data_IF_844616802352
#
_entry.id   IF_844616802352
#
_cell.length_a   1.000
_cell.length_b   1.000
_cell.length_c   1.000
_cell.angle_alpha   90.00
_cell.angle_beta   90.00
_cell.angle_gamma   90.00
#
_symmetry.space_group_name_H-M   'P 1'
#
loop_
_entity.id
_entity.type
_entity.pdbx_description
1 polymer ?
#
# COMPACT_ATOMS: atom_id res chain seq x y z
N UNK A 1 6.70 -1.03 11.84
CA UNK A 1 5.82 -0.73 12.27
C UNK A 1 4.61 -2.05 11.64
N UNK A 2 3.40 -2.79 12.50
CA UNK A 2 3.10 -3.70 12.32
C UNK A 2 1.72 -3.84 12.36
N UNK A 3 0.76 -4.46 11.99
CA UNK A 3 -0.70 -4.18 11.61
C UNK A 3 -1.69 -3.70 13.06
N UNK A 4 -1.11 -4.50 14.08
CA UNK A 4 -1.38 -4.64 15.22
C UNK A 4 -1.16 -2.91 16.00
N UNK A 5 -0.36 -2.09 15.56
CA UNK A 5 0.20 -0.69 15.40
C UNK A 5 -0.83 0.05 15.39
N UNK A 6 -1.63 -0.07 14.26
CA UNK A 6 -2.87 1.15 13.60
C UNK A 6 -4.14 0.91 14.24
N UNK A 7 -4.48 2.01 14.29
CA UNK A 7 -5.94 2.15 14.54
C UNK A 7 -6.83 2.91 13.45
N UNK A 8 -8.13 2.56 13.58
CA UNK A 8 -8.87 3.69 12.39
C UNK A 8 -8.84 4.88 13.16
N UNK A 9 -9.16 5.64 12.07
CA UNK A 9 -9.76 6.84 12.91
C UNK A 9 -10.82 7.37 13.82
N UNK A 10 -12.05 6.71 13.48
CA UNK A 10 -13.56 6.51 13.94
C UNK A 10 -13.81 5.15 14.00
N UNK A 11 -15.18 4.77 15.18
CA UNK A 11 -15.63 3.76 15.07
C UNK A 11 -16.11 3.29 13.70
N UNK A 12 -16.50 4.40 12.76
CA UNK A 12 -17.08 3.66 11.46
C UNK A 12 -16.23 3.35 10.44
N UNK A 13 -14.82 4.04 10.45
CA UNK A 13 -13.77 4.04 9.53
C UNK A 13 -13.45 2.48 9.76
N UNK A 14 -12.68 2.31 8.06
CA UNK A 14 -12.47 1.03 7.61
C UNK A 14 -10.74 1.38 7.25
N UNK A 15 -10.52 2.38 6.32
CA UNK A 15 -9.03 2.80 6.32
C UNK A 15 -8.18 2.56 7.41
N UNK A 16 -7.32 2.40 7.14
CA UNK A 16 -5.84 2.42 7.89
C UNK A 16 -4.88 3.17 7.65
N UNK A 17 -4.45 4.66 8.26
CA UNK A 17 -3.22 5.64 7.47
C UNK A 17 -1.89 5.08 7.21
N UNK A 18 -1.55 5.10 6.07
CA UNK A 18 0.05 4.64 5.88
C UNK A 18 1.10 6.24 5.72
N UNK A 19 2.14 5.58 6.23
CA UNK A 19 2.92 7.04 6.65
C UNK A 19 4.15 6.43 6.06
N UNK A 20 5.13 7.83 5.74
CA UNK A 20 6.29 7.40 5.21
C UNK A 20 7.37 8.44 6.66
N UNK A 21 8.48 7.66 6.84
CA UNK A 21 9.60 7.86 7.91
C UNK A 21 10.87 9.18 7.33
N UNK A 22 10.78 8.84 6.17
CA UNK A 22 12.05 10.00 4.85
C UNK A 22 11.00 10.79 4.02
N UNK A 23 11.01 11.97 3.69
CA UNK A 23 10.22 12.74 2.75
C UNK A 23 10.80 12.55 1.23
N UNK A 24 9.91 12.41 0.51
CA UNK A 24 9.70 11.82 -0.70
C UNK A 24 9.43 12.92 -1.71
N UNK A 25 10.19 13.63 -2.75
CA UNK A 25 9.73 14.24 -3.53
C UNK A 25 9.52 13.58 -5.35
N UNK A 26 8.56 13.60 -5.39
CA UNK A 26 7.76 13.00 -6.97
C UNK A 26 7.97 14.03 -7.89
N UNK A 27 8.57 14.25 -9.38
CA UNK A 27 8.90 15.32 -10.06
C UNK A 27 7.72 15.27 -10.82
N UNK A 28 7.26 16.78 -11.74
CA UNK A 28 5.97 16.12 -12.67
C UNK A 28 5.72 15.05 -13.47
N UNK A 29 4.78 14.01 -13.83
CA UNK A 29 5.15 12.82 -14.80
C UNK A 29 5.81 11.83 -14.09
N UNK A 30 6.57 11.80 -12.88
CA UNK A 30 7.52 10.66 -12.60
C UNK A 30 6.16 9.94 -11.72
N UNK A 31 6.75 8.57 -11.80
CA UNK A 31 6.05 7.36 -11.30
C UNK A 31 6.74 7.13 -10.30
N UNK A 32 6.50 7.26 -9.31
CA UNK A 32 7.93 6.16 -7.61
C UNK A 32 6.89 5.53 -6.81
N UNK A 33 8.28 4.13 -6.53
CA UNK A 33 7.73 3.83 -5.30
C UNK A 33 7.82 4.45 -3.91
N UNK A 34 6.60 4.19 -3.74
CA UNK A 34 7.05 5.14 -1.92
C UNK A 34 7.13 4.21 -0.99
N UNK A 35 7.66 3.38 -0.43
CA UNK A 35 7.77 2.83 1.01
C UNK A 35 7.01 3.03 1.69
N UNK A 36 6.10 2.78 2.88
CA UNK A 36 5.66 3.24 4.35
C UNK A 36 6.06 2.52 5.53
N UNK A 37 6.07 2.89 6.12
CA UNK A 37 6.39 2.21 7.74
C UNK A 37 5.98 0.83 8.16
N UNK A 38 4.99 0.28 7.27
CA UNK A 38 3.72 -0.57 7.52
C UNK A 38 4.58 -1.85 7.19
N UNK A 39 4.54 -3.07 7.89
CA UNK A 39 5.88 -4.08 6.93
C UNK A 39 5.01 -5.00 7.25
N UNK A 40 4.86 -6.14 6.16
CA UNK A 40 3.82 -7.74 6.43
C UNK A 40 4.81 -8.56 7.25
N UNK A 41 4.22 -9.73 7.12
CA UNK A 41 2.67 -9.71 7.30
C UNK A 41 1.61 -9.48 7.62
N UNK A 42 0.84 -9.27 6.83
CA UNK A 42 -0.89 -8.20 7.75
C UNK A 42 -1.09 -8.58 9.03
N UNK A 43 -1.16 -10.48 8.59
CA UNK A 43 -1.28 -11.17 9.67
C UNK A 43 -0.02 -12.30 10.15
N UNK A 44 0.18 -12.99 11.11
CA UNK A 44 1.09 -13.88 11.23
C UNK A 44 0.40 -14.92 10.66
N UNK A 45 -1.08 -15.63 10.62
CA UNK A 45 -1.46 -17.28 9.79
C UNK A 45 -1.91 -16.71 8.53
N UNK A 46 -1.11 -15.19 8.21
CA UNK A 46 -1.66 -15.42 6.64
C UNK A 46 -3.24 -15.38 6.05
N UNK A 47 -3.98 -14.73 7.27
CA UNK A 47 -5.26 -14.79 6.82
C UNK A 47 -6.28 -13.38 6.36
N UNK A 48 -4.95 -12.59 6.42
CA UNK A 48 -5.39 -11.30 5.91
C UNK A 48 -4.83 -10.99 4.58
N UNK A 49 -5.86 -10.22 3.62
CA UNK A 49 -4.98 -9.35 2.04
C UNK A 49 -5.19 -7.80 2.37
N UNK A 50 -4.35 -7.00 1.69
CA UNK A 50 -4.95 -5.53 2.11
C UNK A 50 -5.00 -5.08 0.57
N UNK A 51 -5.73 -3.57 0.55
CA UNK A 51 -6.15 -3.36 -0.92
C UNK A 51 -5.27 -1.43 0.17
N UNK A 52 -4.16 -1.71 -0.94
CA UNK A 52 -3.96 0.29 -0.62
C UNK A 52 -4.46 1.02 -1.53
N UNK A 53 -5.46 1.72 -0.79
CA UNK A 53 -6.26 3.10 -1.85
C UNK A 53 -5.23 4.39 -1.09
N UNK A 54 -5.82 5.34 -2.32
CA UNK A 54 -5.95 7.00 -2.06
C UNK A 54 -6.49 7.44 -0.81
N UNK A 55 -6.07 8.19 -0.36
CA UNK A 55 -6.15 9.06 0.48
C UNK A 55 -7.04 10.65 -0.23
N UNK A 56 -8.26 11.16 -0.18
CA UNK A 56 -8.58 12.18 -0.82
C UNK A 56 -7.97 12.99 -1.00
N UNK A 57 -6.69 13.95 0.05
CA UNK A 57 -6.16 14.67 0.04
C UNK A 57 -4.92 14.69 -0.77
N UNK A 58 -4.21 13.40 -1.42
CA UNK A 58 -3.41 13.19 -2.27
C UNK A 58 -3.93 13.45 -3.55
N UNK A 59 -5.19 12.32 -3.46
CA UNK A 59 -6.09 12.92 -5.05
C UNK A 59 -5.90 14.12 -5.39
N UNK A 60 -6.35 14.82 -4.33
CA UNK A 60 -6.30 16.45 -4.75
C UNK A 60 -5.44 17.39 -5.08
N UNK A 61 -4.09 16.86 -4.42
CA UNK A 61 -3.15 17.59 -5.08
C UNK A 61 -2.55 16.87 -5.89
N UNK A 62 -3.11 16.04 -6.38
CA UNK A 62 -2.99 15.10 -8.00
C UNK A 62 -1.87 14.19 -8.31
N UNK A 63 -1.82 13.86 -6.77
CA UNK A 63 -1.08 12.38 -6.94
C UNK A 63 -2.00 10.82 -6.77
N UNK A 64 -1.98 10.42 -8.36
CA UNK A 64 -2.53 9.18 -8.15
C UNK A 64 -1.92 7.76 -8.06
N UNK A 65 -2.32 6.57 -7.59
CA UNK A 65 -2.05 5.55 -7.65
C UNK A 65 -2.26 4.90 -8.77
N UNK A 66 -1.03 4.34 -9.43
CA UNK A 66 -1.41 4.27 -11.02
C UNK A 66 -1.90 2.91 -11.11
N UNK A 67 -1.57 1.85 -10.17
CA UNK A 67 -2.04 0.74 -10.22
C UNK A 67 -3.22 0.67 -9.41
N UNK A 68 -4.23 1.41 -9.81
CA UNK A 68 -5.10 2.24 -9.39
C UNK A 68 -5.82 1.49 -7.65
N UNK A 69 -5.20 -0.20 -6.94
CA UNK A 69 -5.42 0.00 -5.95
C UNK A 69 -4.59 -1.37 -6.05
N UNK A 70 -3.38 -0.90 -4.91
CA UNK A 70 -2.46 -1.88 -4.46
C UNK A 70 -2.77 -3.27 -3.74
N UNK A 71 -2.82 -4.52 -4.45
CA UNK A 71 -3.26 -5.93 -3.81
C UNK A 71 -2.03 -6.35 -3.19
N UNK A 72 -1.93 -6.22 -1.62
CA UNK A 72 -1.09 -6.77 -1.25
C UNK A 72 -1.55 -8.26 -0.32
N UNK A 73 -0.75 -8.95 -0.89
CA UNK A 73 -1.13 -10.60 -0.64
C UNK A 73 -0.58 -11.11 0.83
N UNK A 74 -1.18 -12.50 1.54
CA UNK A 74 -1.52 -12.29 2.92
C UNK A 74 -0.12 -12.93 3.23
N UNK A 75 0.85 -13.69 2.05
CA UNK A 75 2.01 -13.64 2.76
C UNK A 75 3.28 -12.85 1.92
N UNK A 76 2.95 -11.41 1.79
CA UNK A 76 3.86 -10.19 1.48
C UNK A 76 4.10 -9.78 3.18
N UNK A 77 5.66 -9.87 2.96
CA UNK A 77 6.65 -9.92 4.22
C UNK A 77 7.32 -8.41 4.24
N UNK A 78 6.91 -7.66 3.29
CA UNK A 78 7.72 -6.40 3.11
C UNK A 78 7.36 -5.36 3.78
N UNK A 79 8.14 -4.17 3.18
CA UNK A 79 7.45 -3.02 3.09
C UNK A 79 6.18 -2.69 2.47
N UNK A 80 5.21 -1.96 2.90
CA UNK A 80 4.16 -2.08 1.95
C UNK A 80 4.80 -0.56 1.19
N UNK A 81 3.98 -0.57 -0.22
CA UNK A 81 4.67 0.07 -1.15
C UNK A 81 3.48 0.84 -1.63
N UNK A 82 3.60 2.12 -1.93
CA UNK A 82 2.53 2.87 -2.76
C UNK A 82 3.30 3.43 -4.83
N UNK A 83 2.65 2.99 -5.51
CA UNK A 83 3.11 3.18 -6.44
C UNK A 83 2.14 4.61 -7.19
N UNK A 84 2.94 5.76 -7.02
CA UNK A 84 2.17 7.15 -7.06
C UNK A 84 2.83 7.37 -8.76
N UNK A 85 1.94 8.31 -9.09
CA UNK A 85 2.38 9.17 -10.43
C UNK A 85 1.87 10.56 -10.04
N UNK A 86 2.41 11.54 -10.23
CA UNK A 86 2.69 12.99 -10.22
C UNK A 86 1.56 13.68 -11.53
N UNK A 87 0.39 13.89 -11.40
CA UNK A 87 -0.14 14.03 -12.56
C UNK A 87 -0.27 15.78 -12.53
N UNK A 88 0.47 16.41 -11.99
CA UNK A 88 0.88 17.61 -12.33
C UNK A 88 2.26 18.26 -12.40
N UNK A 89 1.87 19.86 -13.01
CA UNK A 89 2.95 20.13 -13.49
C UNK A 89 4.16 20.61 -12.48
N UNK A 90 4.16 20.25 -11.56
CA UNK A 90 4.83 21.18 -10.29
C UNK A 90 5.38 19.56 -9.38
N UNK A 91 6.53 19.80 -8.75
CA UNK A 91 6.89 18.94 -7.96
C UNK A 91 6.45 19.02 -6.78
N UNK A 92 5.98 17.32 -6.08
CA UNK A 92 4.81 17.23 -5.02
C UNK A 92 6.05 16.14 -4.16
N UNK A 93 6.03 17.34 -2.64
CA UNK A 93 6.82 17.26 -1.41
C UNK A 93 6.05 16.12 -0.63
N UNK A 94 6.33 14.85 -0.23
CA UNK A 94 5.67 14.26 1.24
C UNK A 94 6.48 14.40 2.08
N UNK A 95 6.19 15.08 3.45
CA UNK A 95 6.57 15.58 4.19
C UNK A 95 6.69 14.01 4.84
N UNK A 96 7.78 13.96 5.91
CA UNK A 96 7.93 13.03 7.04
C UNK A 96 6.87 12.75 7.97
N UNK A 97 6.62 11.62 8.31
CA UNK A 97 5.46 11.06 8.80
C UNK A 97 4.13 11.30 8.14
N UNK A 98 4.30 12.02 6.99
CA UNK A 98 2.71 12.49 6.22
C UNK A 98 2.11 11.33 5.59
N UNK A 99 0.65 11.02 6.42
CA UNK A 99 -0.19 10.47 5.80
C UNK A 99 -0.72 10.08 4.25
N UNK A 100 0.38 9.40 3.52
CA UNK A 100 -0.03 9.52 2.44
C UNK A 100 -1.14 8.11 1.20
N UNK A 101 -1.66 7.19 2.07
CA UNK A 101 -2.34 6.31 1.73
C UNK A 101 -3.26 6.01 2.87
N UNK A 102 -3.79 4.93 2.56
CA UNK A 102 -4.54 3.92 3.41
C UNK A 102 -4.59 2.80 2.91
N UNK A 103 -4.72 1.80 3.82
CA UNK A 103 -5.14 0.10 3.84
C UNK A 103 -6.06 -0.63 4.08
N UNK A 104 -7.04 -0.98 3.25
CA UNK A 104 -8.49 -1.77 3.93
C UNK A 104 -7.82 -3.45 4.28
N UNK A 105 -8.11 -3.78 5.08
CA UNK A 105 -7.49 -5.23 5.75
C UNK A 105 -8.91 -6.05 4.78
N UNK A 106 -9.04 -7.46 4.43
CA UNK A 106 -9.99 -8.20 4.53
C UNK A 106 -9.47 -9.46 4.52
N UNK A 107 -10.69 -10.26 5.34
CA UNK A 107 -10.30 -11.66 5.15
C UNK A 107 -9.68 -12.38 3.58
N UNK A 108 -8.87 -13.05 3.86
CA UNK A 108 -8.79 -14.03 2.31
C UNK A 108 -9.61 -14.60 1.42
N UNK A 109 -10.51 -15.45 3.24
CA UNK A 109 -11.18 -16.43 2.46
C UNK A 109 -12.65 -15.64 1.67
N UNK A 110 -12.63 -14.26 1.65
CA UNK A 110 -13.86 -13.63 1.05
C UNK A 110 -13.38 -13.83 -0.54
N UNK A 111 -12.56 -14.40 -0.84
CA UNK A 111 -12.49 -14.39 -2.26
C UNK A 111 -11.89 -15.81 -2.99
N UNK A 112 -12.46 -15.85 -3.92
CA UNK A 112 -12.32 -17.14 -4.74
C UNK A 112 -11.30 -17.44 -5.21
N UNK A 113 -10.42 -18.34 -5.29
CA UNK A 113 -8.93 -18.90 -5.56
C UNK A 113 -9.05 -20.23 -5.62
N UNK A 114 -9.41 -20.80 -6.77
CA UNK A 114 -9.61 -22.24 -7.14
C UNK A 114 -8.21 -23.16 -7.08
N UNK A 115 -7.08 -22.74 -6.77
CA UNK A 115 -5.85 -23.43 -7.08
C UNK A 115 -4.89 -22.55 -6.54
N UNK A 116 -4.14 -23.11 -6.18
CA UNK A 116 -2.71 -22.07 -5.75
C UNK A 116 -1.52 -23.16 -5.89
N UNK A 117 0.00 -22.47 -6.43
CA UNK A 117 1.05 -22.85 -6.30
C UNK A 117 1.16 -23.39 -4.71
N UNK A 118 2.20 -24.68 -4.84
CA UNK A 118 2.63 -24.71 -3.72
C UNK A 118 4.34 -24.05 -3.72
N UNK A 119 3.77 -22.80 -3.58
CA UNK A 119 5.45 -21.68 -3.92
C UNK A 119 5.57 -20.71 -2.31
N UNK A 120 7.01 -20.72 -2.15
CA UNK A 120 6.98 -19.86 -1.10
C UNK A 120 6.80 -18.16 -1.70
N UNK A 121 6.31 -17.28 -1.43
CA UNK A 121 7.19 -15.73 -1.59
C UNK A 121 8.36 -15.30 -1.10
N UNK A 122 8.55 -15.02 -2.79
CA UNK A 122 10.17 -14.10 -2.68
C UNK A 122 10.59 -13.07 -2.99
N UNK A 123 9.39 -12.53 -3.22
CA UNK A 123 8.98 -10.86 -3.75
C UNK A 123 7.99 -10.32 -3.46
N UNK A 124 8.24 -8.99 -4.64
CA UNK A 124 6.66 -8.04 -4.85
C UNK A 124 7.21 -7.08 -5.60
N UNK A 125 6.12 -6.38 -6.00
CA UNK A 125 6.07 -5.34 -6.99
C UNK A 125 6.54 -5.73 -8.40
N UNK A 126 6.36 -6.91 -8.86
CA UNK A 126 6.96 -6.90 -10.33
C UNK A 126 7.73 -8.50 -10.09
N UNK A 127 8.09 -8.38 -8.98
CA UNK A 127 9.76 -9.43 -8.74
C UNK A 127 8.85 -11.25 -9.04
N UNK A 128 7.19 -11.33 -8.94
CA UNK A 128 6.96 -12.69 -9.00
C UNK A 128 5.72 -13.10 -10.29
N UNK A 129 5.78 -11.68 -11.11
CA UNK A 129 5.01 -11.88 -12.30
C UNK A 129 5.62 -11.87 -13.23
N UNK A 130 7.08 -11.71 -12.94
CA UNK A 130 8.26 -11.98 -14.54
C UNK A 130 8.33 -12.87 -14.89
N UNK A 131 7.69 -13.10 -16.11
CA UNK A 131 8.24 -14.21 -16.83
C UNK A 131 8.55 -14.57 -18.35
#
# INVERSE_FOLDING_TARGET
>A
MKVKDLAAETTGSVGLDLRIDEPVKILPDEIKLVFTTLKGPLSENHDLIGMVCARSSMAKRGLVIINSLGIIDADYNGYIGVIFKNMTDEPIVLKRNERIAQILLMKKDMFYVPNSNNKQRTGGFGSTGKE
#
